data_IF_702617485821
#
_entry.id   IF_702617485821
#
_cell.length_a   1.000
_cell.length_b   1.000
_cell.length_c   1.000
_cell.angle_alpha   90.00
_cell.angle_beta   90.00
_cell.angle_gamma   90.00
#
_symmetry.space_group_name_H-M   'P 1'
#
loop_
_entity.id
_entity.type
_entity.pdbx_description
1 polymer ?
#
# COMPACT_ATOMS: atom_id res chain seq x y z
N UNK A 1 -9.99 -18.91 -3.58
CA UNK A 1 -10.02 -18.33 -3.03
C UNK A 1 -10.69 -18.18 -1.55
N UNK A 2 -9.56 -17.87 -0.89
CA UNK A 2 -10.34 -17.66 0.83
C UNK A 2 -10.13 -16.15 0.70
N UNK A 3 -11.34 -15.51 0.73
CA UNK A 3 -11.74 -13.98 1.04
C UNK A 3 -11.44 -13.35 2.46
N UNK A 4 -11.48 -14.61 3.48
CA UNK A 4 -11.04 -13.65 4.31
C UNK A 4 -9.46 -13.84 4.90
N UNK A 5 -9.10 -14.76 4.34
CA UNK A 5 -7.11 -14.82 4.73
C UNK A 5 -6.80 -13.40 3.83
N UNK A 6 -7.02 -12.87 2.32
CA UNK A 6 -6.53 -11.71 1.82
C UNK A 6 -7.42 -10.87 2.78
N UNK A 7 -8.34 -10.12 3.25
CA UNK A 7 -8.86 -9.41 3.85
C UNK A 7 -8.43 -9.35 5.64
N UNK A 8 -7.68 -10.65 5.87
CA UNK A 8 -6.91 -10.21 7.12
C UNK A 8 -5.76 -9.65 6.80
N UNK A 9 -4.52 -10.16 5.88
CA UNK A 9 -3.84 -9.74 5.69
C UNK A 9 -3.37 -8.43 5.14
N UNK A 10 -4.65 -7.79 3.98
CA UNK A 10 -4.81 -6.26 3.54
C UNK A 10 -4.89 -5.61 5.16
N UNK A 11 -5.84 -6.10 6.10
CA UNK A 11 -5.86 -5.34 7.15
C UNK A 11 -5.02 -5.30 8.55
N UNK A 12 -3.91 -6.64 8.40
CA UNK A 12 -3.07 -6.47 8.85
C UNK A 12 -1.72 -5.38 8.40
N UNK A 13 -1.79 -5.14 7.02
CA UNK A 13 -0.80 -4.17 6.58
C UNK A 13 -1.25 -2.47 6.67
N UNK A 14 -2.71 -2.57 6.41
CA UNK A 14 -3.37 -0.93 7.21
C UNK A 14 -3.00 -0.44 8.51
N UNK A 15 -2.83 -1.24 9.09
CA UNK A 15 -2.52 -1.07 10.75
C UNK A 15 -0.94 -0.94 10.71
N UNK A 16 0.04 -0.73 10.09
CA UNK A 16 1.56 -0.10 9.98
C UNK A 16 1.33 1.60 9.74
N UNK A 17 2.60 2.32 10.12
CA UNK A 17 1.96 3.37 10.62
C UNK A 17 2.39 4.01 8.98
N UNK A 18 2.73 3.18 8.08
CA UNK A 18 3.05 3.83 6.48
C UNK A 18 2.91 2.76 5.44
N UNK A 19 2.73 2.48 4.33
CA UNK A 19 2.84 2.01 3.09
C UNK A 19 3.73 2.31 2.41
N UNK A 20 5.14 1.55 2.42
CA UNK A 20 6.32 2.69 1.98
C UNK A 20 6.76 1.88 0.68
N UNK A 21 5.50 1.45 -0.36
CA UNK A 21 5.42 0.79 -1.65
C UNK A 21 4.95 1.57 -2.45
N UNK A 22 5.15 2.17 -3.51
CA UNK A 22 4.29 2.91 -4.70
C UNK A 22 3.84 1.28 -5.68
N UNK A 23 3.28 2.14 -6.51
CA UNK A 23 2.14 1.02 -7.33
C UNK A 23 3.00 0.30 -7.91
N UNK A 24 4.31 0.32 -8.36
CA UNK A 24 4.80 -0.47 -9.46
C UNK A 24 5.69 -1.50 -8.95
N UNK A 25 6.09 -1.38 -7.37
CA UNK A 25 6.52 -1.75 -6.91
C UNK A 25 5.79 -3.45 -6.35
N UNK A 26 4.13 -2.93 -5.93
CA UNK A 26 3.29 -3.81 -5.53
C UNK A 26 2.92 -5.08 -6.66
N UNK A 27 3.20 -4.07 -8.11
CA UNK A 27 2.85 -4.66 -9.43
C UNK A 27 4.00 -5.98 -9.60
N UNK A 28 5.20 -5.25 -9.45
CA UNK A 28 6.39 -6.07 -10.14
C UNK A 28 6.70 -7.29 -8.88
N UNK A 29 7.37 -7.02 -7.65
CA UNK A 29 7.26 -7.84 -6.82
C UNK A 29 6.23 -7.65 -5.44
N UNK A 30 4.70 -8.27 -5.53
CA UNK A 30 4.46 -8.88 -4.09
C UNK A 30 5.00 -9.70 -2.96
N UNK A 31 6.00 -10.18 -3.78
CA UNK A 31 6.55 -11.21 -2.82
C UNK A 31 7.35 -10.43 -1.99
N UNK A 32 8.17 -9.32 -2.10
CA UNK A 32 9.02 -8.55 -1.10
C UNK A 32 7.85 -7.62 -0.02
N UNK A 33 6.95 -7.26 -0.74
CA UNK A 33 5.82 -6.10 -0.56
C UNK A 33 5.44 -7.04 0.79
N UNK A 34 4.80 -8.19 1.05
CA UNK A 34 4.74 -9.06 2.21
C UNK A 34 5.71 -9.62 2.83
N UNK A 35 6.93 -9.79 2.66
CA UNK A 35 8.01 -10.02 3.14
C UNK A 35 8.37 -8.94 4.06
N UNK A 36 8.41 -7.79 3.77
CA UNK A 36 8.65 -6.27 4.70
C UNK A 36 7.65 -6.19 5.83
N UNK A 37 6.14 -7.06 5.49
CA UNK A 37 5.19 -6.82 6.25
C UNK A 37 5.61 -8.24 7.06
N UNK A 38 6.49 -9.38 7.08
CA UNK A 38 6.54 -10.33 7.84
C UNK A 38 5.67 -11.02 7.41
N UNK A 39 4.65 -11.39 6.24
CA UNK A 39 4.32 -12.19 5.90
C UNK A 39 4.90 -13.87 4.61
N UNK A 40 5.29 -14.19 5.28
CA UNK A 40 6.00 -15.65 4.79
C UNK A 40 5.12 -16.91 4.44
N UNK A 41 3.71 -16.46 3.58
CA UNK A 41 2.49 -16.94 3.12
C UNK A 41 2.41 -17.39 1.55
N UNK A 42 1.94 -18.68 1.33
CA UNK A 42 2.08 -19.38 0.05
C UNK A 42 0.43 -18.85 -0.08
N UNK A 43 0.43 -17.61 -0.92
CA UNK A 43 -0.56 -17.59 -1.70
C UNK A 43 -1.15 -18.42 -3.08
N UNK A 44 -2.39 -18.41 -3.28
CA UNK A 44 -2.70 -19.05 -4.60
C UNK A 44 -2.72 -17.96 -5.43
N UNK A 45 -2.58 -18.15 -6.90
CA UNK A 45 -2.42 -17.28 -8.16
C UNK A 45 -3.83 -16.71 -8.16
N UNK A 46 -4.71 -16.96 -7.87
CA UNK A 46 -6.03 -16.02 -7.76
C UNK A 46 -6.03 -15.15 -6.39
N UNK A 47 -5.49 -15.53 -5.05
CA UNK A 47 -5.45 -14.93 -3.69
C UNK A 47 -3.91 -13.91 -4.19
N UNK A 48 -2.88 -14.32 -4.91
CA UNK A 48 -1.80 -12.80 -5.35
C UNK A 48 -2.94 -11.65 -6.28
N UNK A 49 -3.33 -12.70 -6.93
CA UNK A 49 -3.97 -11.02 -7.90
C UNK A 49 -5.03 -10.65 -7.18
N UNK A 50 -5.74 -10.84 -6.37
CA UNK A 50 -6.28 -10.10 -5.49
C UNK A 50 -5.58 -8.97 -4.31
N UNK A 51 -4.53 -9.74 -3.90
CA UNK A 51 -4.28 -8.87 -3.11
C UNK A 51 -3.51 -7.77 -3.81
N UNK A 52 -2.80 -8.25 -4.34
CA UNK A 52 -2.21 -7.02 -5.88
C UNK A 52 -3.20 -5.99 -6.09
N UNK A 53 -4.20 -5.76 -6.41
CA UNK A 53 -5.05 -4.85 -6.26
C UNK A 53 -5.62 -4.25 -5.41
N UNK A 54 -5.79 -5.06 -4.52
CA UNK A 54 -5.89 -4.43 -2.90
C UNK A 54 -4.68 -3.51 -2.23
N UNK A 55 -3.78 -4.04 -2.57
CA UNK A 55 -2.20 -2.82 -1.99
C UNK A 55 -1.85 -2.11 -3.36
N UNK A 56 -2.22 -2.09 -4.49
CA UNK A 56 -2.01 -1.46 -5.49
C UNK A 56 -2.92 0.04 -5.02
N UNK A 57 -4.08 -0.10 -4.18
CA UNK A 57 -5.20 0.89 -4.06
C UNK A 57 -4.72 1.67 -2.86
N UNK A 58 -3.61 0.80 -2.25
CA UNK A 58 -3.21 1.85 -1.14
C UNK A 58 -2.13 2.39 -1.16
N UNK A 59 -1.02 1.23 -2.39
CA UNK A 59 -0.06 2.62 -2.75
C UNK A 59 -0.76 3.98 -3.36
N UNK A 60 -1.38 3.73 -3.93
CA UNK A 60 -1.64 4.68 -4.62
C UNK A 60 -2.66 5.93 -3.80
N UNK A 61 -3.34 5.05 -2.70
CA UNK A 61 -3.86 6.28 -2.00
C UNK A 61 -2.67 7.25 -0.35
N UNK A 62 -1.50 6.93 -0.58
CA UNK A 62 -0.35 7.04 -0.06
C UNK A 62 0.46 8.24 -0.55
N UNK A 63 0.34 7.83 -1.80
CA UNK A 63 0.99 8.98 -3.27
C UNK A 63 0.23 10.24 -3.29
N UNK A 64 -1.29 9.82 -3.28
CA UNK A 64 -2.64 10.91 -2.94
C UNK A 64 -1.90 11.99 -1.82
N UNK A 65 -1.88 10.94 -0.79
CA UNK A 65 -1.82 11.76 0.61
C UNK A 65 -0.73 12.66 0.78
N UNK A 66 0.82 11.81 0.02
CA UNK A 66 1.84 12.73 0.17
C UNK A 66 1.99 14.10 -0.96
N UNK A 67 1.37 13.56 -2.03
CA UNK A 67 0.83 15.01 -3.01
C UNK A 67 -0.17 16.20 -2.32
N UNK A 68 -1.10 16.00 -1.75
CA UNK A 68 -1.89 16.82 -0.87
C UNK A 68 -1.17 17.33 0.24
N UNK A 69 -0.10 16.84 1.24
CA UNK A 69 0.96 17.13 2.14
C UNK A 69 1.73 18.32 1.42
N UNK A 70 2.37 18.13 0.11
CA UNK A 70 3.22 18.89 -0.57
C UNK A 70 2.50 19.90 -1.00
N UNK A 71 1.41 20.18 -1.35
CA UNK A 71 0.55 20.97 -1.66
C UNK A 71 -0.43 21.87 -0.23
N UNK A 72 -0.36 21.67 0.58
CA UNK A 72 -0.58 22.73 1.78
C UNK A 72 0.61 22.76 2.29
N UNK A 73 2.06 22.27 2.18
CA UNK A 73 3.15 23.14 2.84
C UNK A 73 3.31 24.44 1.42
N UNK A 74 3.18 24.03 0.53
CA UNK A 74 3.52 25.53 -0.24
C UNK A 74 2.91 26.14 -0.30
N UNK A 75 1.04 25.89 -0.05
CA UNK A 75 0.68 26.60 0.17
C UNK A 75 0.53 27.75 1.23
N UNK A 76 0.80 27.41 2.48
CA UNK A 76 1.18 28.02 3.98
C UNK A 76 2.52 28.79 3.64
N UNK A 77 3.66 28.64 2.97
CA UNK A 77 4.96 28.66 2.80
C UNK A 77 4.20 30.26 1.81
N UNK A 78 3.60 30.01 0.99
CA UNK A 78 2.89 31.37 0.24
C UNK A 78 2.25 32.29 1.29
N UNK A 79 1.39 32.01 1.97
CA UNK A 79 1.01 33.25 3.17
C UNK A 79 2.11 33.77 4.23
N UNK A 80 2.65 32.88 4.30
CA UNK A 80 4.03 33.36 5.39
C UNK A 80 5.10 34.19 4.69
N UNK A 81 5.32 34.32 3.59
CA UNK A 81 6.20 35.33 2.66
C UNK A 81 5.81 36.90 2.29
#
# INVERSE_FOLDING_TARGET
>A
MNRLRIHGIVEYIKRADEFPFDTDEVEEDLGKVLEFFGIADRLYVDEEDVLRIELRELALAEEYAEVERIVRQGELQVWLS
#
